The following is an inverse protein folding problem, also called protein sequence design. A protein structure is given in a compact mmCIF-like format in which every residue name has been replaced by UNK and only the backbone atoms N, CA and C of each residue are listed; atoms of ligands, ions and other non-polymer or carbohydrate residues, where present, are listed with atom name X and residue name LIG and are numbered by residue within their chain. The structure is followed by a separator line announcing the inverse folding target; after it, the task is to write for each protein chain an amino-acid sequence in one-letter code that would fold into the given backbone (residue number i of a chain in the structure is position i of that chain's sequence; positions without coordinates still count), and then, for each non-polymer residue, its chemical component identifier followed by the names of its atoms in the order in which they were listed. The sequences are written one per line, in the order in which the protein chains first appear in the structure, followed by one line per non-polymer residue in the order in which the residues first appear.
data_IF_566873403060
#
_entry.id   IF_566873403060
#
_cell.length_a   1.000
_cell.length_b   1.000
_cell.length_c   1.000
_cell.angle_alpha   90.00
_cell.angle_beta   90.00
_cell.angle_gamma   90.00
#
_symmetry.space_group_name_H-M   'P 1'
#
loop_
_entity.id
_entity.type
_entity.pdbx_description
1 polymer ?
#
# COMPACT_ATOMS: atom_id res chain seq x y z
N UNK A 1 -7.49 -7.22 -5.17
CA UNK A 1 -6.36 -6.67 -5.84
C UNK A 1 -6.67 -6.29 -6.90
N UNK A 2 -6.11 -4.56 -7.92
CA UNK A 2 -6.19 -4.60 -8.95
C UNK A 2 -4.64 -4.13 -8.32
N UNK A 3 -4.35 -4.52 -10.37
CA UNK A 3 -2.62 -3.53 -10.26
C UNK A 3 -3.09 -2.42 -11.46
N UNK A 4 -3.24 -0.88 -11.02
CA UNK A 4 -3.19 0.15 -11.10
C UNK A 4 -2.16 -0.33 -12.72
N UNK A 5 -2.18 -0.45 -13.59
CA UNK A 5 -1.37 -0.62 -14.93
C UNK A 5 -1.08 0.28 -16.08
N UNK A 6 -0.93 1.80 -15.07
CA UNK A 6 -0.96 2.92 -15.96
C UNK A 6 0.09 2.83 -16.53
N UNK A 7 1.66 2.18 -15.83
CA UNK A 7 2.97 2.50 -16.33
C UNK A 7 3.55 1.43 -16.87
N UNK A 8 3.14 0.16 -16.33
CA UNK A 8 3.57 -1.20 -16.63
C UNK A 8 3.17 -1.42 -18.54
N UNK A 9 2.12 -0.76 -18.94
CA UNK A 9 1.49 -1.53 -20.24
C UNK A 9 2.77 -0.72 -21.20
N UNK A 10 2.56 -1.67 -22.21
CA UNK A 10 3.23 -0.91 -23.11
C UNK A 10 2.16 -1.70 -24.79
N UNK A 11 2.48 -0.41 -25.51
CA UNK A 11 1.88 -0.35 -26.95
C UNK A 11 2.75 -1.03 -27.76
N UNK A 12 2.07 -1.56 -29.20
CA UNK A 12 2.76 -2.45 -29.87
C UNK A 12 3.70 -2.21 -30.64
N UNK A 13 3.89 -0.53 -29.62
CA UNK A 13 6.09 -0.33 -30.22
C UNK A 13 6.55 -0.26 -29.28
N UNK A 14 6.37 -0.88 -28.15
CA UNK A 14 6.88 -0.99 -26.25
C UNK A 14 7.09 0.66 -26.03
N UNK A 15 6.44 1.25 -26.28
CA UNK A 15 6.23 2.76 -25.58
C UNK A 15 4.79 2.30 -24.46
N UNK A 16 5.57 3.13 -23.11
CA UNK A 16 4.46 2.82 -21.98
C UNK A 16 2.93 3.69 -22.18
N UNK A 17 1.80 2.99 -22.23
CA UNK A 17 0.89 3.54 -22.60
C UNK A 17 -0.08 4.74 -21.76
N UNK A 18 0.70 5.34 -21.07
CA UNK A 18 0.72 5.99 -20.43
C UNK A 18 0.92 7.40 -20.66
N UNK A 19 1.51 7.72 -21.64
CA UNK A 19 1.67 8.72 -22.78
C UNK A 19 0.97 8.90 -23.76
N UNK A 20 0.20 7.80 -23.68
CA UNK A 20 -0.89 7.84 -24.70
C UNK A 20 -2.38 8.11 -23.69
N UNK A 21 -2.60 9.77 -24.30
CA UNK A 21 -4.31 10.44 -23.20
C UNK A 21 -5.28 9.08 -23.61
N UNK A 22 -5.12 8.98 -24.72
CA UNK A 22 -6.68 8.17 -24.58
C UNK A 22 -6.81 6.87 -24.65
N UNK A 23 -5.31 5.71 -24.50
CA UNK A 23 -5.55 4.71 -24.10
C UNK A 23 -5.11 4.87 -22.01
N UNK A 24 -4.63 6.00 -21.86
CA UNK A 24 -4.70 5.93 -20.10
C UNK A 24 -6.04 6.31 -20.07
N UNK A 25 -6.76 6.80 -20.18
CA UNK A 25 -8.22 7.56 -19.84
C UNK A 25 -9.11 6.23 -19.98
N UNK A 26 -8.70 5.55 -21.58
CA UNK A 26 -9.71 4.13 -21.74
C UNK A 26 -9.09 3.03 -20.39
N UNK A 27 -7.87 2.87 -20.04
CA UNK A 27 -7.67 2.39 -19.00
C UNK A 27 -7.86 2.71 -17.41
N UNK A 28 -8.05 3.69 -17.51
CA UNK A 28 -8.65 4.43 -15.57
C UNK A 28 -9.97 3.97 -15.64
N UNK A 29 -10.78 4.30 -16.96
CA UNK A 29 -12.42 3.77 -16.79
C UNK A 29 -12.33 2.24 -16.59
N UNK A 30 -11.18 1.71 -16.90
CA UNK A 30 -11.79 -0.18 -16.95
C UNK A 30 -11.36 -0.12 -15.76
N UNK A 31 -10.20 0.31 -15.02
CA UNK A 31 -9.56 -0.17 -13.76
C UNK A 31 -11.22 0.43 -12.81
N UNK A 32 -11.42 1.50 -13.06
CA UNK A 32 -12.95 2.10 -12.00
C UNK A 32 -14.10 1.18 -12.19
N UNK A 33 -14.36 0.88 -13.61
CA UNK A 33 -15.37 -0.29 -13.76
C UNK A 33 -15.23 -1.60 -13.12
N UNK A 34 -14.32 -2.30 -13.40
CA UNK A 34 -13.63 -3.43 -12.48
C UNK A 34 -13.72 -3.23 -11.08
N UNK A 35 -13.30 -2.16 -10.64
CA UNK A 35 -12.91 -1.68 -9.01
C UNK A 35 -14.85 -2.05 -8.61
N UNK A 36 -15.37 -1.44 -8.87
CA UNK A 36 -17.21 -0.93 -8.65
C UNK A 36 -17.36 -3.23 -8.99
N UNK A 37 -17.30 -3.20 -9.82
CA UNK A 37 -17.39 -4.90 -10.01
C UNK A 37 -17.10 -5.67 -8.93
N UNK A 38 -16.03 -4.88 -8.61
CA UNK A 38 -15.04 -5.78 -7.22
C UNK A 38 -15.95 -5.74 -6.12
N UNK A 39 -16.22 -4.54 -6.07
CA UNK A 39 -16.63 -4.27 -4.71
C UNK A 39 -17.87 -4.73 -4.68
N UNK A 40 -19.14 -4.49 -5.97
CA UNK A 40 -20.73 -4.88 -5.37
C UNK A 40 -20.56 -6.83 -5.27
N UNK A 41 -19.85 -7.26 -5.84
CA UNK A 41 -19.39 -9.05 -5.56
C UNK A 41 -18.94 -9.05 -4.52
N UNK A 42 -17.77 -8.38 -3.68
CA UNK A 42 -17.53 -8.98 -2.30
C UNK A 42 -18.68 -8.58 -1.22
N UNK A 43 -19.25 -7.27 -1.68
CA UNK A 43 -20.29 -7.00 -0.64
C UNK A 43 -21.40 -7.76 -0.48
N UNK A 44 -21.75 -8.52 -1.39
CA UNK A 44 -22.61 -9.83 -0.82
C UNK A 44 -22.24 -10.70 0.28
N UNK A 45 -20.89 -10.70 0.67
CA UNK A 45 -20.33 -11.45 1.90
C UNK A 45 -20.84 -10.83 3.62
N UNK A 46 -21.33 -9.90 3.36
CA UNK A 46 -21.96 -8.89 4.29
C UNK A 46 -20.59 -8.25 5.14
N UNK A 47 -19.58 -8.10 4.54
CA UNK A 47 -18.15 -7.50 5.55
C UNK A 47 -17.65 -6.52 4.54
N UNK A 48 -16.82 -5.72 5.37
CA UNK A 48 -16.56 -4.38 4.50
C UNK A 48 -15.42 -4.50 3.29
N UNK A 49 -15.84 -4.26 2.36
CA UNK A 49 -14.98 -4.44 1.41
C UNK A 49 -13.78 -3.34 1.17
N UNK A 50 -12.17 -4.03 1.18
CA UNK A 50 -11.52 -3.22 0.59
C UNK A 50 -10.64 -3.62 -0.69
N UNK A 51 -10.33 -2.90 -1.89
CA UNK A 51 -9.90 -2.83 -3.14
C UNK A 51 -8.65 -2.25 -3.05
N UNK A 52 -7.55 -2.94 -2.26
CA UNK A 52 -5.53 -2.56 -2.94
C UNK A 52 -5.47 -2.36 -4.25
N UNK A 53 -5.18 -1.69 -4.91
CA UNK A 53 -4.83 -1.10 -5.50
C UNK A 53 -2.93 -1.37 -5.76
N UNK A 54 -2.64 -1.95 -6.77
CA UNK A 54 -1.12 -2.59 -6.79
C UNK A 54 -0.39 -2.04 -8.21
N UNK A 55 0.83 -0.85 -7.45
CA UNK A 55 1.01 -0.17 -8.13
C UNK A 55 3.05 -0.01 -8.55
N UNK A 56 3.26 -1.19 -8.79
CA UNK A 56 5.37 -1.46 -8.25
C UNK A 56 5.69 -0.32 -8.86
N UNK A 57 5.04 0.06 -10.13
CA UNK A 57 5.55 0.87 -11.06
C UNK A 57 6.01 2.64 -10.64
N UNK A 58 4.68 3.08 -9.54
CA UNK A 58 5.21 4.63 -9.20
C UNK A 58 6.69 4.39 -7.84
N UNK A 59 7.31 2.71 -8.05
CA UNK A 59 8.76 2.98 -7.09
C UNK A 59 9.84 3.68 -7.77
N UNK A 60 9.71 3.62 -8.99
CA UNK A 60 10.16 4.32 -10.55
C UNK A 60 10.21 6.19 -10.58
N UNK A 61 8.69 6.55 -9.99
CA UNK A 61 8.36 7.54 -10.55
C UNK A 61 9.38 8.93 -9.57
N UNK A 62 9.94 9.53 -10.52
CA UNK A 62 10.90 10.42 -10.26
C UNK A 62 12.20 9.91 -11.08
N UNK A 63 12.47 8.68 -11.45
CA UNK A 63 13.61 8.37 -12.26
C UNK A 63 14.03 8.88 -13.59
N UNK A 64 14.74 8.48 -14.17
CA UNK A 64 14.80 9.13 -15.89
C UNK A 64 13.52 8.22 -16.67
N UNK A 65 13.15 7.24 -16.38
CA UNK A 65 12.30 6.96 -16.83
C UNK A 65 11.20 7.60 -16.71
N UNK A 66 10.44 7.79 -15.87
CA UNK A 66 9.23 8.62 -15.35
C UNK A 66 9.30 10.04 -15.83
N UNK A 67 10.74 10.72 -15.75
CA UNK A 67 10.89 12.22 -15.85
C UNK A 67 9.58 13.10 -16.26
N UNK A 68 8.78 12.67 -17.36
CA UNK A 68 8.31 13.12 -18.11
C UNK A 68 6.42 12.87 -17.39
N UNK A 69 6.49 12.06 -16.34
CA UNK A 69 4.98 12.05 -15.88
C UNK A 69 4.80 12.96 -14.91
N UNK A 70 3.71 13.43 -14.65
CA UNK A 70 3.62 14.87 -13.59
C UNK A 70 2.83 13.62 -12.59
N UNK A 71 2.93 14.95 -10.95
CA UNK A 71 2.37 14.18 -10.22
C UNK A 71 0.73 14.43 -10.14
N UNK A 72 0.33 15.58 -10.65
CA UNK A 72 -0.70 15.84 -11.42
C UNK A 72 -1.69 14.96 -11.97
N UNK A 73 -1.09 14.23 -13.08
CA UNK A 73 -1.78 13.01 -13.53
C UNK A 73 -2.11 12.02 -13.34
N UNK A 74 -0.72 11.67 -12.72
CA UNK A 74 -1.09 9.96 -11.77
C UNK A 74 -2.11 10.49 -10.18
N UNK A 75 -2.18 11.40 -9.83
CA UNK A 75 -3.21 11.61 -9.13
C UNK A 75 -4.69 11.88 -9.49
N UNK A 76 -4.70 12.82 -10.66
CA UNK A 76 -5.90 12.50 -11.38
C UNK A 76 -6.50 10.79 -11.68
N UNK A 77 -5.65 10.43 -12.33
CA UNK A 77 -5.83 9.16 -12.45
C UNK A 77 -5.98 7.71 -11.02
N UNK A 78 -5.58 7.94 -10.29
CA UNK A 78 -5.71 7.43 -8.99
C UNK A 78 -6.57 7.74 -8.37
N UNK A 79 -7.50 8.75 -8.09
CA UNK A 79 -8.34 9.71 -7.53
C UNK A 79 -9.91 8.90 -8.24
N UNK A 80 -9.88 9.00 -9.37
CA UNK A 80 -10.66 8.17 -10.30
C UNK A 80 -11.31 7.23 -10.20
N UNK A 81 -10.34 5.94 -9.80
CA UNK A 81 -10.04 5.11 -9.36
C UNK A 81 -10.91 4.86 -7.92
N UNK A 82 -10.34 5.12 -7.22
CA UNK A 82 -10.79 5.11 -5.58
C UNK A 82 -12.34 5.77 -5.31
N UNK A 83 -12.51 7.22 -6.09
CA UNK A 83 -13.76 6.83 -6.07
C UNK A 83 -14.74 6.81 -6.66
N UNK A 84 -13.88 5.74 -7.59
CA UNK A 84 -15.06 4.16 -8.16
C UNK A 84 -15.09 3.37 -6.97
N UNK A 85 -14.49 2.96 -6.58
CA UNK A 85 -14.66 2.18 -5.20
C UNK A 85 -15.53 2.54 -3.87
N UNK A 86 -15.18 4.28 -3.71
CA UNK A 86 -16.51 4.76 -2.71
C UNK A 86 -17.79 4.54 -3.06
N UNK A 87 -17.55 5.53 -4.51
CA UNK A 87 -19.11 4.76 -5.07
C UNK A 87 -19.85 3.87 -4.60
N UNK A 88 -19.51 2.27 -4.54
CA UNK A 88 -19.85 1.06 -4.06
C UNK A 88 -19.58 0.74 -2.80
N UNK A 89 -19.62 2.20 -1.64
CA UNK A 89 -19.28 1.68 -0.49
C UNK A 89 -17.77 0.88 0.41
N UNK A 90 -17.04 0.57 -1.33
CA UNK A 90 -15.86 -0.22 -0.34
C UNK A 90 -14.50 1.00 0.15
N UNK A 91 -13.37 0.43 0.55
CA UNK A 91 -12.38 1.08 0.75
C UNK A 91 -11.38 1.04 -0.48
N UNK A 92 -10.46 2.27 -0.24
CA UNK A 92 -9.59 2.11 -1.31
C UNK A 92 -8.16 1.90 -0.46
N UNK A 93 -7.34 0.85 -0.87
CA UNK A 93 -5.76 0.84 -0.66
C UNK A 93 -4.88 0.93 -1.33
N UNK A 94 -3.40 1.47 -1.19
CA UNK A 94 -2.56 1.17 -2.36
C UNK A 94 -1.35 0.54 -1.95
N UNK A 95 -0.89 -0.59 -2.37
CA UNK A 95 0.68 -1.12 -1.83
C UNK A 95 1.25 -0.78 -2.70
N UNK A 96 2.55 -0.50 -2.29
CA UNK A 96 4.09 0.00 -3.13
C UNK A 96 5.11 -0.65 -2.39
N UNK A 97 5.15 -1.69 -2.55
CA UNK A 97 7.04 -2.82 -2.13
C UNK A 97 8.32 -1.68 -2.22
N UNK A 98 8.38 -0.87 -2.83
CA UNK A 98 9.41 -0.39 -3.23
C UNK A 98 9.53 1.03 -2.52
N UNK A 99 10.91 2.08 -2.49
CA UNK A 99 10.97 3.53 -2.05
C UNK A 99 9.95 4.02 -3.04
N UNK A 100 9.01 5.06 -2.90
CA UNK A 100 8.46 6.14 -4.02
C UNK A 100 8.31 7.83 -3.41
N UNK A 101 8.16 8.55 -4.10
CA UNK A 101 7.58 10.19 -3.65
C UNK A 101 6.10 9.74 -2.71
N UNK A 102 6.72 9.33 -1.57
CA UNK A 102 5.41 9.15 -0.89
C UNK A 102 4.38 10.34 -0.49
N UNK A 103 4.44 11.69 -1.06
CA UNK A 103 4.13 12.51 -1.22
C UNK A 103 2.76 12.66 -2.24
N UNK A 104 3.01 11.96 -2.85
CA UNK A 104 1.76 11.94 -4.41
C UNK A 104 0.69 10.26 -3.30
N UNK A 105 0.79 9.29 -2.78
CA UNK A 105 0.44 8.54 -2.22
C UNK A 105 -0.18 9.55 -1.06
N UNK A 106 -0.02 9.91 -0.10
CA UNK A 106 -0.29 10.45 1.12
C UNK A 106 -1.19 11.60 1.17
N UNK A 107 -0.98 12.44 0.15
CA UNK A 107 -1.69 13.64 -0.69
C UNK A 107 -3.11 13.15 -1.20
N UNK A 108 -3.27 11.99 -1.81
CA UNK A 108 -4.19 11.39 -2.19
C UNK A 108 -5.15 11.18 -2.22
N UNK A 109 -6.50 10.17 -2.54
CA UNK A 109 -7.55 10.00 -1.84
C UNK A 109 -7.79 8.93 -0.88
N UNK A 110 -6.73 8.19 -1.20
CA UNK A 110 -6.51 6.25 -0.71
C UNK A 110 -7.28 6.17 1.00
N UNK A 111 -7.81 5.59 1.22
CA UNK A 111 -7.88 5.44 2.73
C UNK A 111 -6.76 4.41 3.16
N UNK A 112 -5.94 4.15 2.49
CA UNK A 112 -4.91 2.82 3.21
C UNK A 112 -3.74 3.06 2.42
N UNK A 113 -2.43 3.20 2.85
CA UNK A 113 -1.38 3.20 2.60
C UNK A 113 -0.83 1.73 2.93
N UNK A 114 -0.11 1.06 2.11
CA UNK A 114 0.45 -0.29 2.30
C UNK A 114 1.93 -0.17 1.65
N UNK A 115 3.18 0.06 2.55
CA UNK A 115 4.20 0.04 2.61
C UNK A 115 5.15 -0.87 2.73
N UNK A 116 6.24 -1.64 2.78
CA UNK A 116 7.47 -2.08 3.34
C UNK A 116 7.92 -1.64 4.48
N UNK A 117 7.13 -2.06 5.43
CA UNK A 117 7.84 -0.93 6.26
C UNK A 117 9.17 -1.71 7.15
N UNK A 118 9.60 -2.86 6.97
CA UNK A 118 10.64 -3.53 6.70
C UNK A 118 11.97 -3.33 6.66
N UNK A 119 12.04 -2.55 5.19
CA UNK A 119 13.37 -1.90 4.65
C UNK A 119 12.94 -0.82 4.23
N UNK A 120 12.19 0.09 4.32
CA UNK A 120 11.88 1.73 4.37
C UNK A 120 11.42 2.59 4.70
N UNK A 121 11.00 1.95 6.26
CA UNK A 121 10.91 2.90 6.95
C UNK A 121 11.65 4.41 7.33
N UNK A 122 12.73 4.03 7.50
CA UNK A 122 13.64 5.42 7.55
C UNK A 122 13.35 6.09 6.17
N UNK A 123 12.93 5.94 4.78
CA UNK A 123 12.38 6.77 3.74
C UNK A 123 10.78 7.35 4.23
N UNK A 124 10.32 6.28 4.38
CA UNK A 124 9.05 6.71 4.79
C UNK A 124 8.36 7.89 5.87
N UNK A 125 9.23 7.70 7.00
CA UNK A 125 9.12 8.76 7.83
C UNK A 125 9.55 10.32 8.04
N UNK A 126 10.23 9.83 6.50
CA UNK A 126 10.85 11.71 6.46
C UNK A 126 9.76 12.66 5.73
N UNK A 127 8.55 12.17 5.48
CA UNK A 127 7.23 13.09 5.08
C UNK A 127 6.43 13.10 6.23
N UNK A 128 6.91 13.36 7.08
CA UNK A 128 6.63 13.34 8.42
C UNK A 128 4.98 14.31 8.31
N UNK A 129 4.82 15.49 8.05
CA UNK A 129 4.08 16.34 8.30
C UNK A 129 2.65 15.71 7.62
N UNK A 130 2.95 14.96 6.20
CA UNK A 130 2.01 14.15 5.46
C UNK A 130 2.05 12.85 6.21
N UNK A 131 2.02 12.12 6.62
CA UNK A 131 1.80 10.87 7.33
C UNK A 131 0.71 11.61 8.90
N UNK A 132 1.16 12.91 9.15
CA UNK A 132 0.15 13.24 10.39
C UNK A 132 -0.91 13.61 9.93
N UNK A 133 -1.07 14.39 8.63
CA UNK A 133 -2.31 14.70 8.06
C UNK A 133 -3.24 13.60 7.64
N UNK A 134 -2.67 12.37 6.78
CA UNK A 134 -3.37 10.89 6.49
C UNK A 134 -3.76 10.81 7.79
N UNK A 135 -3.23 10.53 8.92
CA UNK A 135 -3.60 9.62 10.33
C UNK A 135 -4.44 10.44 10.87
N UNK A 136 -4.56 12.42 10.86
CA UNK A 136 -5.27 12.69 11.68
C UNK A 136 -6.75 13.09 10.88
N UNK A 137 -7.10 12.22 9.51
CA UNK A 137 -7.74 12.18 8.38
C UNK A 137 -8.97 10.84 8.83
N UNK A 138 -8.59 10.18 10.04
CA UNK A 138 -8.93 8.52 10.09
C UNK A 138 -8.65 7.55 8.90
N UNK A 139 -7.21 8.29 8.11
CA UNK A 139 -6.71 6.62 7.19
C UNK A 139 -5.91 5.96 7.88
N UNK A 140 -5.77 5.11 7.14
CA UNK A 140 -4.79 3.76 7.69
C UNK A 140 -3.41 3.60 7.25
N UNK A 141 -2.85 3.15 8.15
CA UNK A 141 -0.85 2.36 7.89
C UNK A 141 -1.24 1.08 7.45
N UNK A 142 -1.01 0.34 6.68
CA UNK A 142 -0.98 -0.66 6.50
C UNK A 142 0.62 -1.00 6.74
N UNK A 143 1.25 -1.61 7.74
CA UNK A 143 2.92 -2.04 7.79
C UNK A 143 3.61 -3.21 7.17
N UNK A 144 3.95 -3.25 6.19
CA UNK A 144 4.89 -4.21 5.71
C UNK A 144 6.32 -4.73 6.24
N UNK A 145 5.26 -5.25 7.72
CA UNK A 145 6.80 -5.78 8.75
C UNK A 145 7.43 -6.95 8.56
N UNK A 146 6.66 -7.87 7.98
CA UNK A 146 7.04 -9.08 7.56
C UNK A 146 8.10 -9.39 6.41
N UNK A 147 9.21 -9.66 6.56
CA UNK A 147 10.36 -9.62 5.32
C UNK A 147 9.42 -11.10 4.19
N UNK A 148 9.21 -10.67 2.89
CA UNK A 148 8.97 -11.63 1.78
C UNK A 148 9.90 -11.55 0.56
N UNK A 149 10.62 -10.63 0.63
CA UNK A 149 11.70 -10.65 -0.59
C UNK A 149 12.98 -11.57 -0.52
N UNK A 150 13.52 -11.09 0.51
CA UNK A 150 14.83 -12.16 1.06
C UNK A 150 14.22 -13.79 2.21
N UNK A 151 14.34 -15.06 1.30
CA UNK A 151 14.48 -15.87 2.50
C UNK A 151 15.44 -15.54 3.81
N UNK A 152 16.27 -15.39 3.60
CA UNK A 152 16.90 -15.23 4.67
C UNK A 152 17.06 -14.02 6.10
N UNK A 153 16.20 -13.70 5.82
CA UNK A 153 15.84 -12.64 6.65
C UNK A 153 14.56 -12.92 7.11
N UNK A 154 13.47 -13.54 6.40
CA UNK A 154 12.35 -13.83 7.04
C UNK A 154 12.80 -15.64 7.74
N UNK A 155 13.60 -15.86 7.40
CA UNK A 155 13.95 -17.05 8.47
C UNK A 155 14.95 -16.72 9.78
N UNK A 156 15.93 -15.52 9.63
CA UNK A 156 16.04 -14.76 11.51
C UNK A 156 14.98 -14.32 11.94
N UNK A 157 13.89 -13.64 11.48
CA UNK A 157 12.99 -13.18 12.24
C UNK A 157 11.90 -14.11 12.85
N UNK A 158 11.46 -13.57 14.01
CA UNK A 158 10.87 -13.86 14.83
C UNK A 158 9.74 -13.10 14.92
N UNK A 159 8.69 -13.87 15.60
CA UNK A 159 7.72 -12.89 16.10
C UNK A 159 7.88 -11.38 17.48
N UNK A 160 8.52 -11.53 18.35
CA UNK A 160 9.42 -10.71 19.17
C UNK A 160 9.89 -9.81 18.55
N UNK A 161 11.10 -10.06 17.80
CA UNK A 161 11.69 -9.15 16.76
C UNK A 161 10.93 -8.35 16.09
N UNK A 162 9.62 -8.72 15.39
CA UNK A 162 9.23 -7.77 14.41
C UNK A 162 8.46 -6.98 15.36
N UNK A 163 8.07 -7.38 16.42
CA UNK A 163 6.90 -6.93 17.09
C UNK A 163 7.96 -5.67 17.88
N UNK A 164 9.45 -5.48 18.32
CA UNK A 164 9.97 -4.44 19.07
C UNK A 164 10.60 -4.02 18.04
N UNK A 165 11.04 -4.28 16.40
CA UNK A 165 11.26 -3.54 15.39
C UNK A 165 9.86 -2.35 15.14
N UNK A 166 8.42 -3.09 15.12
CA UNK A 166 6.89 -2.26 15.09
C UNK A 166 6.97 -1.31 16.05
N UNK A 167 7.61 -1.75 17.39
CA UNK A 167 7.23 -0.37 18.61
C UNK A 167 8.26 0.43 18.68
N UNK A 168 9.87 1.11 17.92
CA UNK A 168 10.09 1.17 17.34
C UNK A 168 9.94 2.06 16.58
N UNK A 169 9.53 1.39 15.12
CA UNK A 169 8.62 2.47 14.15
C UNK A 169 7.32 3.44 14.69
N UNK A 170 6.27 2.67 15.80
CA UNK A 170 5.64 3.46 15.97
C UNK A 170 5.66 4.42 17.20
N UNK A 171 6.76 4.51 17.71
CA UNK A 171 7.18 5.52 18.70
C UNK A 171 7.85 6.69 17.66
N UNK A 172 8.58 6.39 16.56
CA UNK A 172 8.84 7.45 15.67
C UNK A 172 7.30 8.14 14.54
N UNK A 173 6.65 7.42 15.01
CA UNK A 173 5.12 8.60 14.35
C UNK A 173 4.67 9.27 15.69
N UNK A 174 4.44 8.11 16.63
CA UNK A 174 3.61 8.87 18.17
C UNK A 174 4.57 10.37 18.25
N UNK A 175 5.92 10.38 18.02
CA UNK A 175 6.50 12.08 17.88
C UNK A 175 5.85 12.82 16.60
N UNK A 176 5.25 12.45 15.83
CA UNK A 176 4.57 13.36 15.48
C UNK A 176 3.33 14.30 15.46
N UNK A 177 2.35 13.53 16.55
CA UNK A 177 1.78 14.10 17.57
C UNK A 177 0.70 13.38 17.63
N UNK A 178 0.75 12.10 17.08
CA UNK A 178 -0.45 10.81 16.96
C UNK A 178 -0.32 10.05 18.39
N UNK A 179 -1.36 9.81 19.02
CA UNK A 179 -1.56 8.77 20.13
C UNK A 179 -1.42 7.72 20.00
N UNK A 180 -1.10 7.07 20.68
CA UNK A 180 -0.62 5.66 20.79
C UNK A 180 -1.72 4.94 20.29
N UNK A 181 -3.25 5.26 21.06
CA UNK A 181 -4.36 4.35 20.81
C UNK A 181 -5.05 5.05 19.12
N UNK A 182 -4.99 5.61 18.54
CA UNK A 182 -4.94 6.25 17.47
C UNK A 182 -4.18 5.15 16.33
N UNK A 183 -2.96 5.03 16.24
CA UNK A 183 -1.85 4.35 16.01
C UNK A 183 -2.37 3.15 15.58
N UNK A 184 -2.41 2.37 16.82
CA UNK A 184 -2.81 0.89 16.76
C UNK A 184 -4.27 0.87 15.97
N UNK A 185 -5.27 1.39 16.40
CA UNK A 185 -6.41 1.70 15.50
C UNK A 185 -6.24 1.83 13.94
N UNK A 186 -5.41 2.80 13.90
CA UNK A 186 -5.49 2.67 12.06
C UNK A 186 -4.23 1.90 11.81
N UNK A 187 -3.81 0.85 11.92
CA UNK A 187 -2.71 0.04 12.20
C UNK A 187 -3.53 -1.11 11.13
N UNK A 188 -2.47 -1.72 9.90
CA UNK A 188 -2.71 -2.86 9.70
C UNK A 188 -1.52 -3.75 9.70
N UNK A 189 -1.54 -4.97 9.90
CA UNK A 189 -0.01 -5.64 9.97
C UNK A 189 -0.29 -6.91 8.55
N UNK A 190 0.72 -6.34 7.34
CA UNK A 190 0.86 -6.96 5.91
C UNK A 190 2.68 -7.76 6.04
N UNK A 191 2.40 -9.17 5.42
CA UNK A 191 4.00 -9.07 4.69
C UNK A 191 4.16 -7.48 3.99
N UNK A 192 5.71 -7.47 3.57
CA UNK A 192 6.04 -6.82 3.33
C UNK A 192 6.08 -6.47 1.55
N UNK A 193 5.79 -7.49 0.76
CA UNK A 193 5.09 -7.78 -0.57
C UNK A 193 4.21 -8.91 -0.89
N UNK A 194 3.79 -9.66 -2.14
CA UNK A 194 3.68 -10.79 -1.73
C UNK A 194 4.66 -12.09 -1.73
N UNK A 195 3.74 -13.05 -1.21
CA UNK A 195 4.93 -14.30 -0.52
C UNK A 195 4.86 -15.31 -1.55
N UNK A 196 4.33 -15.40 -3.07
CA UNK A 196 4.32 -15.78 -4.21
C UNK A 196 5.30 -16.17 -4.75
N UNK A 197 6.75 -15.70 -4.47
CA UNK A 197 8.12 -16.52 -5.17
C UNK A 197 8.39 -17.09 -3.79
N UNK A 198 8.04 -17.71 -2.92
CA UNK A 198 8.41 -18.29 -2.11
C UNK A 198 7.88 -19.58 -1.49
N UNK A 199 8.39 -20.32 -0.89
CA UNK A 199 8.09 -22.29 -0.65
C UNK A 199 6.67 -21.84 -0.03
N UNK A 200 5.65 -23.31 -0.09
CA UNK A 200 4.72 -22.91 0.87
C UNK A 200 5.14 -23.37 2.08
N UNK A 201 6.35 -23.54 2.36
CA UNK A 201 6.62 -23.79 3.74
C UNK A 201 7.10 -22.37 4.35
N UNK A 202 7.77 -21.30 3.64
CA UNK A 202 8.24 -20.21 3.92
C UNK A 202 7.08 -19.33 4.03
N UNK A 203 6.27 -19.24 2.88
CA UNK A 203 4.82 -18.75 2.51
C UNK A 203 4.03 -18.95 4.24
N UNK A 204 3.82 -19.95 4.66
CA UNK A 204 3.34 -20.46 6.07
C UNK A 204 3.75 -19.71 7.15
N UNK A 205 5.22 -19.53 6.66
CA UNK A 205 5.55 -18.96 8.18
C UNK A 205 5.41 -17.25 8.27
N UNK A 206 5.25 -16.84 6.62
CA UNK A 206 5.01 -15.41 6.66
C UNK A 206 3.61 -15.07 7.52
N UNK A 207 2.39 -15.74 6.96
CA UNK A 207 1.40 -15.64 7.39
C UNK A 207 1.20 -16.11 8.91
N UNK A 208 2.37 -17.09 9.45
CA UNK A 208 1.69 -17.00 10.90
C UNK A 208 2.78 -15.72 11.86
N UNK A 209 3.81 -15.38 11.38
CA UNK A 209 4.77 -14.34 11.89
C UNK A 209 3.29 -12.83 11.45
N UNK A 210 2.79 -12.71 10.79
CA UNK A 210 1.57 -11.48 10.47
C UNK A 210 1.16 -11.73 11.42
N UNK A 211 0.17 -12.91 12.18
CA UNK A 211 -0.38 -13.46 12.67
C UNK A 211 -0.01 -12.77 14.04
N UNK A 212 0.92 -13.77 14.61
CA UNK A 212 1.59 -13.18 15.77
C UNK A 212 1.78 -11.89 16.31
N UNK A 213 2.82 -11.34 15.16
CA UNK A 213 3.08 -9.37 15.09
C UNK A 213 1.59 -8.96 15.84
N UNK A 214 0.66 -9.14 14.95
CA UNK A 214 -0.79 -8.67 15.25
C UNK A 214 -1.15 -9.07 16.33
N UNK A 215 -0.98 -10.19 17.00
CA UNK A 215 -1.59 -10.23 18.25
C UNK A 215 -0.78 -10.00 19.15
N UNK A 216 0.49 -9.69 19.53
CA UNK A 216 1.33 -8.47 20.29
C UNK A 216 0.84 -7.38 20.79
N UNK A 217 0.40 -6.45 19.03
CA UNK A 217 0.20 -5.53 19.00
C UNK A 217 -0.87 -5.24 19.86
N UNK A 218 -1.97 -5.90 19.76
CA UNK A 218 -3.50 -6.25 20.39
C UNK A 218 -3.27 -6.23 21.55
N UNK A 219 -2.34 -7.10 22.20
CA UNK A 219 -1.86 -7.25 23.60
C UNK A 219 -1.02 -6.04 24.44
N UNK A 220 -0.34 -5.34 23.10
CA UNK A 220 0.15 -4.06 23.92
C UNK A 220 -0.84 -3.08 23.91
N UNK A 221 -1.96 -2.98 23.36
CA UNK A 221 -2.48 -1.67 23.19
C UNK A 221 -3.81 -1.34 24.43
#
# INVERSE_FOLDING_TARGET
MIKMIVTGLHDQNDRVIFYNEQLRDAVVKLLALRAKWQVRRLSQFGCPVIIFLDEPALAGFGSSEFISISHDEVDLCLNEVVAAIHEEGGLAGIHICANTDWALVLDSTVDIVNFDAYAYFDKFILYAERIKAFLQSGRIIAWGIVPTLNPDDLERESPESLFDKWCLQAAEIEKLGISHDALVRQSLITPSCGAGALSPELAKKVLWLVQEVSREIRNFA
#
